data_IF_891292537913
#
_entry.id   IF_891292537913
#
_cell.length_a   1.000
_cell.length_b   1.000
_cell.length_c   1.000
_cell.angle_alpha   90.00
_cell.angle_beta   90.00
_cell.angle_gamma   90.00
#
_symmetry.space_group_name_H-M   'P 1'
#
loop_
_entity.id
_entity.type
_entity.pdbx_description
1 polymer ?
#
# COMPACT_ATOMS: atom_id res chain seq x y z
N UNK A 1 -10.40 -16.29 2.12
CA UNK A 1 -8.93 -16.19 3.10
C UNK A 1 -8.41 -14.91 3.33
N UNK A 2 -8.46 -14.49 4.65
CA UNK A 2 -8.52 -13.03 5.15
C UNK A 2 -7.33 -13.59 5.85
N UNK A 3 -6.08 -12.08 5.77
CA UNK A 3 -4.88 -12.32 6.54
C UNK A 3 -5.08 -11.84 7.42
N UNK A 4 -5.93 -11.46 8.12
CA UNK A 4 -6.19 -10.97 9.41
C UNK A 4 -5.16 -11.63 10.74
N UNK A 5 -5.00 -12.36 10.72
CA UNK A 5 -3.32 -12.88 11.50
C UNK A 5 -2.36 -12.62 11.11
N UNK A 6 -1.78 -12.48 9.57
CA UNK A 6 -0.59 -11.99 10.06
C UNK A 6 -0.70 -10.84 10.10
N UNK A 7 -1.50 -10.07 9.30
CA UNK A 7 -1.25 -8.49 10.18
C UNK A 7 -1.17 -7.96 11.57
N UNK A 8 -1.72 -8.58 12.53
CA UNK A 8 -1.79 -8.90 14.16
C UNK A 8 0.10 -8.87 14.60
N UNK A 9 0.65 -9.68 13.58
CA UNK A 9 2.03 -9.69 13.71
C UNK A 9 2.81 -8.98 13.31
N UNK A 10 2.28 -7.81 12.41
CA UNK A 10 3.37 -7.09 11.64
C UNK A 10 3.43 -5.72 12.34
N UNK A 11 2.96 -5.26 13.51
CA UNK A 11 3.20 -3.51 14.08
C UNK A 11 2.74 -3.08 13.80
N UNK A 12 1.18 -2.95 13.25
CA UNK A 12 0.27 -1.88 13.28
C UNK A 12 -0.33 -2.07 14.71
N UNK A 13 0.30 -0.92 15.03
CA UNK A 13 -0.09 -0.45 16.49
C UNK A 13 -1.76 -0.12 16.91
N UNK A 14 -2.36 0.55 15.72
CA UNK A 14 -3.56 1.24 15.57
C UNK A 14 -4.61 0.19 15.20
N UNK A 15 -5.92 -0.78 15.70
CA UNK A 15 -6.68 -1.53 15.21
C UNK A 15 -7.73 -0.96 14.32
N UNK A 16 -7.85 0.38 14.39
CA UNK A 16 -8.32 0.86 13.30
C UNK A 16 -8.16 1.46 11.92
N UNK A 17 -6.92 1.52 11.83
CA UNK A 17 -6.01 1.67 10.85
C UNK A 17 -6.45 0.20 9.68
N UNK A 18 -6.12 -0.53 10.13
CA UNK A 18 -6.45 -2.33 9.09
C UNK A 18 -7.61 -1.89 8.36
N UNK A 19 -8.67 -1.36 9.18
CA UNK A 19 -10.29 -1.21 9.06
C UNK A 19 -10.25 -0.16 8.25
N UNK A 20 -9.44 0.73 8.28
CA UNK A 20 -9.28 2.12 7.71
C UNK A 20 -8.59 1.50 6.01
N UNK A 21 -7.61 0.99 6.03
CA UNK A 21 -7.23 0.27 4.61
C UNK A 21 -8.05 -0.58 4.00
N UNK A 22 -9.05 -1.57 4.61
CA UNK A 22 -10.46 -2.52 4.32
C UNK A 22 -11.20 -1.64 3.58
N UNK A 23 -11.83 -0.44 4.25
CA UNK A 23 -12.35 0.34 3.85
C UNK A 23 -12.06 0.97 2.43
N UNK A 24 -10.79 1.87 2.53
CA UNK A 24 -10.24 1.91 1.02
C UNK A 24 -10.19 1.27 0.38
N UNK A 25 -10.47 0.04 0.30
CA UNK A 25 -10.41 -1.01 -0.49
C UNK A 25 -11.71 -1.04 -1.19
N UNK A 26 -12.44 -1.27 -0.64
CA UNK A 26 -14.29 -1.51 -0.53
C UNK A 26 -14.66 -0.21 -1.34
N UNK A 27 -14.15 1.17 -0.80
CA UNK A 27 -14.71 2.24 -1.46
C UNK A 27 -13.78 2.48 -2.55
N UNK A 28 -12.85 2.18 -2.84
CA UNK A 28 -11.70 2.87 -3.92
C UNK A 28 -11.44 3.85 -4.11
N UNK A 29 -11.00 4.73 -2.42
CA UNK A 29 -10.61 5.34 -2.40
C UNK A 29 -9.25 5.68 -2.02
N UNK A 30 -8.93 4.20 -1.33
CA UNK A 30 -7.32 4.08 -1.24
C UNK A 30 -6.98 2.62 -1.60
N UNK A 31 -5.81 2.61 -2.00
CA UNK A 31 -5.52 1.03 -2.08
C UNK A 31 -3.94 0.50 -1.57
N UNK A 32 -3.97 0.25 -0.20
CA UNK A 32 -2.97 0.43 0.67
C UNK A 32 -2.35 -1.21 0.58
N UNK A 33 -1.12 -1.50 0.56
CA UNK A 33 -0.12 -2.38 1.18
C UNK A 33 0.77 -2.58 1.42
N UNK A 34 0.63 -2.88 3.07
CA UNK A 34 2.13 -3.76 3.75
C UNK A 34 3.31 -4.25 2.72
N UNK A 35 4.48 -3.76 3.63
CA UNK A 35 6.14 -4.38 2.59
C UNK A 35 6.42 -4.61 3.83
N UNK A 36 6.97 -6.14 3.88
CA UNK A 36 7.10 -6.87 4.77
C UNK A 36 8.58 -7.51 4.57
N UNK A 37 9.20 -7.55 5.53
CA UNK A 37 10.47 -8.92 5.15
C UNK A 37 9.95 -10.53 5.24
N UNK A 38 10.29 -10.98 4.13
CA UNK A 38 9.70 -12.42 3.41
C UNK A 38 9.56 -13.54 4.25
N UNK A 39 10.52 -13.53 5.31
CA UNK A 39 11.24 -14.07 6.13
C UNK A 39 10.29 -14.34 7.17
N UNK A 40 10.35 -13.34 7.66
CA UNK A 40 10.68 -12.86 9.80
C UNK A 40 8.72 -12.54 9.09
N UNK A 41 8.10 -11.70 8.26
CA UNK A 41 6.91 -11.10 7.87
C UNK A 41 7.07 -9.83 8.71
N UNK A 42 7.95 -8.94 8.83
CA UNK A 42 8.05 -7.93 9.73
C UNK A 42 7.56 -6.86 8.66
N UNK A 43 6.96 -6.03 9.05
CA UNK A 43 6.47 -4.91 8.35
C UNK A 43 7.61 -3.81 7.71
N UNK A 44 8.02 -3.55 7.16
CA UNK A 44 9.37 -2.90 6.74
C UNK A 44 8.81 -1.40 5.79
N UNK A 45 7.68 -1.36 5.46
CA UNK A 45 7.02 -0.21 4.55
C UNK A 45 5.62 -0.40 4.69
N UNK A 46 4.99 0.54 4.33
CA UNK A 46 3.56 0.82 3.91
C UNK A 46 3.89 1.88 2.24
N UNK A 47 2.94 1.15 1.35
CA UNK A 47 2.29 1.86 0.01
C UNK A 47 1.21 1.79 -0.84
N UNK A 48 0.66 2.81 -1.34
CA UNK A 48 -0.76 3.05 -1.39
C UNK A 48 -1.11 4.00 -2.69
N UNK A 49 -1.85 3.53 -3.21
CA UNK A 49 -2.38 4.15 -4.56
C UNK A 49 -3.44 4.97 -3.91
N UNK A 50 -3.18 6.50 -4.44
CA UNK A 50 -4.72 7.04 -3.55
C UNK A 50 -5.39 8.20 -5.23
N UNK A 51 -6.32 7.53 -5.66
CA UNK A 51 -7.02 8.09 -6.49
C UNK A 51 -7.12 9.83 -6.67
N UNK A 52 -7.22 10.18 -7.46
CA UNK A 52 -7.65 11.71 -7.93
C UNK A 52 -8.61 12.01 -8.37
N UNK A 53 -9.57 12.48 -7.80
CA UNK A 53 -11.01 12.75 -8.30
C UNK A 53 -11.76 11.39 -9.29
N UNK A 54 -12.37 11.50 -9.95
CA UNK A 54 -12.90 10.66 -10.95
C UNK A 54 -12.15 10.30 -12.51
N UNK A 55 -11.19 11.09 -12.71
CA UNK A 55 -10.54 11.43 -13.81
C UNK A 55 -9.69 9.78 -14.48
N UNK A 56 -9.81 9.04 -13.37
CA UNK A 56 -8.57 7.76 -13.55
C UNK A 56 -7.34 7.81 -13.24
N UNK A 57 -7.14 9.12 -13.06
CA UNK A 57 -5.40 9.64 -12.05
C UNK A 57 -5.18 8.91 -10.77
N UNK A 58 -3.78 8.71 -10.41
CA UNK A 58 -3.81 8.44 -9.01
C UNK A 58 -2.34 8.67 -8.91
N UNK A 59 -1.91 9.00 -7.34
CA UNK A 59 -0.48 9.26 -6.68
C UNK A 59 -0.52 8.03 -6.09
N UNK A 60 0.91 7.31 -6.09
CA UNK A 60 1.26 6.24 -5.07
C UNK A 60 2.29 7.26 -4.30
N UNK A 61 1.63 6.91 -2.88
CA UNK A 61 2.16 7.33 -1.49
C UNK A 61 2.51 6.04 -1.08
N UNK A 62 3.29 6.50 0.14
CA UNK A 62 4.07 5.73 0.94
C UNK A 62 4.88 5.79 2.19
N UNK A 63 5.05 5.23 3.36
CA UNK A 63 6.07 5.30 4.49
C UNK A 63 7.05 4.40 4.31
N UNK A 64 8.34 4.51 4.72
CA UNK A 64 9.49 3.49 5.07
C UNK A 64 9.79 3.55 6.67
N UNK A 65 9.76 2.35 7.05
CA UNK A 65 10.67 2.68 8.07
C UNK A 65 11.74 2.94 8.46
N UNK A 66 12.56 4.03 9.55
CA UNK A 66 13.92 4.25 9.30
C UNK A 66 14.99 3.22 9.10
N UNK A 67 15.68 3.52 7.92
CA UNK A 67 16.80 2.48 7.82
C UNK A 67 15.98 1.18 6.15
N UNK A 68 14.92 1.75 5.84
CA UNK A 68 14.54 0.95 4.99
C UNK A 68 13.60 1.08 3.65
N UNK A 69 14.50 1.68 3.55
CA UNK A 69 13.48 2.93 1.89
C UNK A 69 13.95 2.25 1.10
N UNK A 70 14.61 1.40 1.37
CA UNK A 70 15.23 0.28 -0.40
C UNK A 70 13.65 -0.26 -0.41
N UNK A 71 12.70 -1.39 0.52
CA UNK A 71 12.26 -2.08 0.63
C UNK A 71 10.87 -0.93 -0.10
N UNK A 72 10.89 -0.32 0.23
CA UNK A 72 9.33 0.73 -0.74
C UNK A 72 9.57 1.35 -2.17
N UNK A 73 10.97 1.01 -2.16
CA UNK A 73 11.68 2.32 -3.41
C UNK A 73 11.54 0.66 -4.61
N UNK A 74 11.58 -0.75 -3.52
CA UNK A 74 11.35 -1.89 -4.52
C UNK A 74 9.97 -2.09 -4.92
N UNK A 75 8.88 -1.91 -3.85
CA UNK A 75 7.56 -1.83 -3.92
C UNK A 75 6.64 -1.33 -5.31
N UNK A 76 7.39 0.53 -5.37
CA UNK A 76 7.06 1.33 -6.11
C UNK A 76 6.88 0.83 -7.81
N UNK A 77 7.46 0.29 -8.21
CA UNK A 77 6.99 -0.27 -9.90
C UNK A 77 6.29 -1.52 -9.99
N UNK A 78 6.28 -2.34 -9.38
CA UNK A 78 4.98 -3.01 -8.87
C UNK A 78 3.46 -2.86 -8.50
N UNK A 79 3.85 -1.78 -7.51
CA UNK A 79 2.18 -1.00 -7.05
C UNK A 79 2.14 -0.36 -8.31
N UNK A 80 2.88 0.55 -9.01
CA UNK A 80 2.67 1.26 -10.32
C UNK A 80 1.90 0.27 -11.31
N UNK A 81 2.58 -0.69 -11.62
CA UNK A 81 2.16 -1.98 -12.85
C UNK A 81 0.78 -2.49 -12.60
N UNK A 82 0.34 -2.54 -10.82
CA UNK A 82 -1.01 -3.34 -10.58
C UNK A 82 -1.70 -1.64 -10.90
N UNK A 83 -1.26 -0.33 -10.50
CA UNK A 83 -2.41 0.53 -11.07
C UNK A 83 -2.63 0.57 -12.14
N UNK A 84 -1.91 0.34 -12.83
CA UNK A 84 -2.06 0.47 -14.45
C UNK A 84 -2.48 -0.33 -14.92
N UNK A 85 -2.25 -1.83 -14.76
CA UNK A 85 -2.62 -2.73 -15.57
C UNK A 85 -3.54 -3.44 -14.60
N UNK A 86 -3.90 -3.55 -13.88
CA UNK A 86 -5.38 -3.59 -13.01
C UNK A 86 -6.06 -2.70 -12.77
N UNK A 87 -5.94 -2.21 -12.59
CA UNK A 87 -6.70 -1.09 -11.93
C UNK A 87 -7.45 -0.12 -12.49
N UNK A 88 -6.58 0.09 -13.74
CA UNK A 88 -6.61 1.15 -15.01
C UNK A 88 -6.74 2.71 -14.27
N UNK A 89 -5.75 2.91 -13.23
CA UNK A 89 -5.16 4.20 -13.25
C UNK A 89 -3.90 4.27 -13.42
N UNK A 90 -3.87 5.98 -14.30
CA UNK A 90 -2.49 6.60 -14.27
C UNK A 90 -1.84 7.27 -13.43
N UNK A 91 -0.59 6.39 -12.97
CA UNK A 91 0.00 7.16 -12.01
C UNK A 91 1.04 8.44 -12.47
N UNK A 92 0.83 9.96 -11.87
CA UNK A 92 1.00 10.66 -12.13
C UNK A 92 1.52 11.55 -11.03
N UNK A 93 2.76 12.28 -11.26
CA UNK A 93 3.75 12.78 -10.21
C UNK A 93 4.64 11.63 -9.92
N UNK A 94 5.67 12.87 -9.37
CA UNK A 94 7.15 11.80 -8.87
C UNK A 94 7.70 11.60 -7.94
N UNK A 95 8.16 10.26 -7.71
CA UNK A 95 8.48 10.41 -6.58
C UNK A 95 9.60 9.89 -5.95
#
# INVERSE_FOLDING_TARGET
MTDRPALALAGVTDPDHVRACERGWDDETRFTWAVCEPTTGEMLAEIAIEPLGDEGEAHITGYAREGHEEPLAAARPVVRRFAEGALGYTIVGRY
#
